data_IF_551275230243
#
_entry.id   IF_551275230243
#
_cell.length_a   1.000
_cell.length_b   1.000
_cell.length_c   1.000
_cell.angle_alpha   90.00
_cell.angle_beta   90.00
_cell.angle_gamma   90.00
#
_symmetry.space_group_name_H-M   'P 1'
#
loop_
_entity.id
_entity.type
_entity.pdbx_description
1 polymer ?
#
# COMPACT_ATOMS: atom_id res chain seq x y z
N UNK A 1 -6.55 -1.83 24.49
CA UNK A 1 -7.80 -1.29 23.55
C UNK A 1 -8.99 -1.19 23.50
N UNK A 2 -9.36 -0.36 22.78
CA UNK A 2 -11.00 0.31 23.22
C UNK A 2 -11.94 0.14 22.03
N UNK A 3 -12.90 -0.78 22.65
CA UNK A 3 -14.31 -0.85 21.58
C UNK A 3 -14.69 -0.43 20.80
N UNK A 4 -14.56 -0.45 19.26
CA UNK A 4 -15.19 0.78 18.55
C UNK A 4 -16.56 0.31 18.64
N UNK A 5 -17.09 1.75 18.65
CA UNK A 5 -18.91 1.34 18.39
C UNK A 5 -19.23 1.21 17.26
N UNK A 6 -20.41 0.15 17.02
CA UNK A 6 -20.17 -0.35 15.88
C UNK A 6 -21.59 0.57 15.42
N UNK A 7 -20.81 2.06 15.02
CA UNK A 7 -22.42 3.41 15.03
C UNK A 7 -21.93 3.51 13.09
N UNK A 8 -22.77 3.08 12.54
CA UNK A 8 -22.64 3.29 11.02
C UNK A 8 -21.64 3.24 10.11
N UNK A 9 -21.30 2.72 9.14
CA UNK A 9 -20.41 3.05 8.28
C UNK A 9 -20.39 4.14 7.12
N UNK A 10 -19.83 5.36 7.79
CA UNK A 10 -19.68 6.25 6.49
C UNK A 10 -18.54 5.74 5.58
N UNK A 11 -18.50 5.75 4.73
CA UNK A 11 -17.41 5.69 3.39
C UNK A 11 -16.44 6.39 3.10
N UNK A 12 -16.29 7.51 4.58
CA UNK A 12 -14.72 8.17 4.65
C UNK A 12 -14.57 8.27 5.98
N UNK A 13 -13.54 7.08 6.48
CA UNK A 13 -13.24 7.04 8.00
C UNK A 13 -12.48 8.25 8.61
N UNK A 14 -11.91 8.70 7.74
CA UNK A 14 -11.03 9.76 7.70
C UNK A 14 -11.17 11.03 9.10
N UNK A 15 -12.45 11.00 8.72
CA UNK A 15 -13.10 12.48 9.39
C UNK A 15 -13.08 11.93 10.71
N UNK A 16 -13.41 10.89 10.97
CA UNK A 16 -13.19 9.75 12.64
C UNK A 16 -11.57 9.97 13.52
N UNK A 17 -10.54 9.84 12.93
CA UNK A 17 -9.61 10.01 12.61
C UNK A 17 -9.16 10.93 13.67
N UNK A 18 -9.34 12.29 13.63
CA UNK A 18 -9.15 13.48 13.65
C UNK A 18 -10.36 14.13 15.21
N UNK A 19 -10.96 12.86 15.35
CA UNK A 19 -11.96 13.14 16.89
C UNK A 19 -11.03 12.74 18.19
N UNK A 20 -10.70 13.92 18.80
CA UNK A 20 -9.84 13.61 19.95
C UNK A 20 -8.61 13.61 19.80
N UNK A 21 -7.98 13.88 18.57
CA UNK A 21 -6.38 13.91 18.06
C UNK A 21 -5.71 14.85 18.96
N UNK A 22 -4.57 14.67 19.77
CA UNK A 22 -3.80 15.59 20.32
C UNK A 22 -2.77 15.78 19.97
N UNK A 23 -2.19 16.97 19.74
CA UNK A 23 -1.18 17.31 19.31
C UNK A 23 0.32 16.14 20.38
N UNK A 24 0.27 15.87 21.46
CA UNK A 24 1.02 14.95 22.00
C UNK A 24 1.10 13.50 21.09
N UNK A 25 0.47 13.19 20.48
CA UNK A 25 0.28 11.79 19.53
C UNK A 25 1.07 11.92 18.50
N UNK A 26 0.89 13.16 17.72
CA UNK A 26 1.75 13.55 16.18
C UNK A 26 3.06 13.34 16.84
N UNK A 27 3.87 13.53 17.61
CA UNK A 27 5.39 13.38 17.29
C UNK A 27 5.61 11.80 17.31
N UNK A 28 4.40 11.13 18.15
CA UNK A 28 4.53 9.66 18.36
C UNK A 28 4.26 8.90 17.10
N UNK A 29 3.46 9.45 16.26
CA UNK A 29 2.94 9.06 14.79
C UNK A 29 4.11 9.79 13.50
N UNK A 30 4.58 10.93 13.96
CA UNK A 30 5.81 10.95 13.07
C UNK A 30 6.84 9.94 13.51
N UNK A 31 7.14 9.73 14.50
CA UNK A 31 8.43 9.03 14.26
C UNK A 31 8.11 7.25 14.14
N UNK A 32 6.90 7.02 14.37
CA UNK A 32 6.15 5.93 13.84
C UNK A 32 6.79 5.50 12.28
N UNK A 33 5.73 6.93 11.60
CA UNK A 33 5.41 6.71 9.99
C UNK A 33 7.09 7.02 9.80
N UNK A 34 8.16 7.59 10.05
CA UNK A 34 9.92 7.54 9.51
C UNK A 34 10.22 6.14 10.04
N UNK A 35 9.76 5.74 11.15
CA UNK A 35 10.44 4.11 11.02
C UNK A 35 9.53 3.18 9.98
N UNK A 36 8.62 3.62 9.92
CA UNK A 36 7.97 2.20 9.05
C UNK A 36 8.65 2.46 7.75
N UNK A 37 8.47 4.51 7.36
CA UNK A 37 8.93 5.10 5.83
C UNK A 37 10.18 3.83 5.42
N UNK A 38 11.27 3.84 6.40
CA UNK A 38 12.66 3.44 6.19
C UNK A 38 12.46 1.89 6.21
N UNK A 39 12.26 1.05 6.34
CA UNK A 39 11.90 -0.42 6.35
C UNK A 39 10.83 -0.54 4.77
N UNK A 40 9.90 0.16 4.65
CA UNK A 40 8.93 0.62 3.41
C UNK A 40 9.29 0.57 2.09
N UNK A 41 10.01 1.55 1.72
CA UNK A 41 10.87 2.05 0.89
C UNK A 41 11.45 0.96 0.14
N UNK A 42 12.63 0.05 0.69
CA UNK A 42 13.54 -1.02 0.19
C UNK A 42 12.14 -2.13 -0.27
N UNK A 43 11.53 -2.61 0.84
CA UNK A 43 10.40 -3.68 0.76
C UNK A 43 9.97 -3.06 -0.47
N UNK A 44 9.09 -1.87 -0.87
CA UNK A 44 8.02 -2.00 -2.04
C UNK A 44 8.83 -1.89 -3.64
N UNK A 45 9.92 -1.43 -3.35
CA UNK A 45 11.30 -1.54 -4.44
C UNK A 45 11.47 -3.32 -4.72
N UNK A 46 11.58 -3.86 -3.63
CA UNK A 46 12.03 -5.14 -3.82
C UNK A 46 10.78 -6.05 -4.58
N UNK A 47 9.38 -5.46 -4.12
CA UNK A 47 8.42 -6.26 -4.75
C UNK A 47 8.37 -6.07 -5.71
N UNK A 48 8.13 -4.23 -6.76
CA UNK A 48 8.24 -4.41 -8.13
C UNK A 48 8.96 -5.27 -9.06
N UNK A 49 10.39 -5.88 -8.22
CA UNK A 49 11.40 -6.72 -8.97
C UNK A 49 10.49 -7.62 -8.64
N UNK A 50 10.07 -8.15 -7.95
CA UNK A 50 9.44 -9.89 -7.72
C UNK A 50 8.55 -9.44 -8.67
N UNK A 51 7.70 -8.25 -9.64
CA UNK A 51 6.01 -8.11 -10.35
C UNK A 51 7.14 -8.30 -11.61
N UNK A 52 8.16 -8.32 -11.77
CA UNK A 52 8.84 -7.81 -13.27
C UNK A 52 9.08 -6.65 -13.40
N UNK A 53 9.00 -5.75 -12.66
CA UNK A 53 8.52 -3.95 -12.74
C UNK A 53 10.26 -3.71 -12.63
N UNK A 54 10.28 -2.03 -13.23
CA UNK A 54 11.16 -1.36 -12.45
C UNK A 54 10.76 -1.21 -11.26
N UNK A 55 12.13 -0.77 -10.42
CA UNK A 55 11.80 -0.70 -8.66
C UNK A 55 11.25 0.31 -8.60
N UNK A 56 10.71 1.97 -9.46
CA UNK A 56 10.17 3.17 -8.92
C UNK A 56 9.17 2.80 -8.78
N UNK A 57 8.30 1.98 -9.84
CA UNK A 57 6.79 1.45 -9.38
C UNK A 57 6.54 0.66 -8.54
N UNK A 58 7.27 0.41 -7.16
CA UNK A 58 7.05 0.09 -6.00
C UNK A 58 6.89 1.30 -5.50
N UNK A 59 7.72 2.25 -5.63
CA UNK A 59 7.14 3.44 -4.75
C UNK A 59 6.31 3.79 -5.18
N UNK A 60 5.39 4.53 -6.35
CA UNK A 60 4.25 4.70 -7.08
C UNK A 60 3.06 4.22 -6.36
N UNK A 61 3.14 2.49 -6.36
CA UNK A 61 1.95 1.86 -5.99
C UNK A 61 2.22 1.80 -4.24
N UNK A 62 3.18 1.48 -3.57
CA UNK A 62 2.91 2.03 -2.54
C UNK A 62 2.46 3.60 -1.62
N UNK A 63 2.87 4.25 -2.46
CA UNK A 63 2.60 5.77 -1.60
C UNK A 63 0.86 6.29 -2.42
N UNK A 64 0.35 5.66 -3.55
CA UNK A 64 -0.96 6.15 -4.30
C UNK A 64 -1.87 4.54 -3.05
N UNK A 65 -1.44 3.14 -3.28
CA UNK A 65 -2.04 2.17 -1.81
C UNK A 65 -2.33 3.07 -0.48
N UNK A 66 -1.03 3.59 -0.16
CA UNK A 66 -1.18 4.26 1.46
C UNK A 66 -2.16 5.46 1.28
N UNK A 67 -2.05 6.39 0.65
CA UNK A 67 -3.28 7.77 0.61
C UNK A 67 -4.53 7.08 0.21
N UNK A 68 -4.74 6.02 -0.56
CA UNK A 68 -6.26 5.84 -0.57
C UNK A 68 -6.72 4.80 0.64
N UNK A 69 -5.81 4.04 0.78
CA UNK A 69 -5.71 3.17 2.68
C UNK A 69 -6.14 4.40 3.39
N UNK A 70 -5.29 5.56 3.50
CA UNK A 70 -5.89 6.92 5.02
C UNK A 70 -6.90 7.42 4.74
N UNK A 71 -7.64 7.13 3.62
CA UNK A 71 -8.68 7.80 3.64
C UNK A 71 -9.88 6.85 3.58
N UNK A 72 -10.22 6.06 3.25
CA UNK A 72 -11.03 4.78 3.44
C UNK A 72 -10.91 3.52 4.48
N UNK A 73 -9.72 3.57 4.91
CA UNK A 73 -9.56 2.78 5.65
C UNK A 73 -10.29 2.41 6.58
N UNK A 74 -10.88 1.23 7.70
CA UNK A 74 -11.31 1.09 8.90
C UNK A 74 -10.13 1.22 9.66
N UNK A 75 -8.61 0.91 9.44
CA UNK A 75 -7.94 0.94 10.49
C UNK A 75 -6.71 1.94 10.26
N UNK A 76 -6.50 2.92 11.70
CA UNK A 76 -5.79 3.60 11.76
C UNK A 76 -3.85 3.18 11.73
N UNK A 77 -3.88 2.14 11.85
CA UNK A 77 -2.58 1.10 11.92
C UNK A 77 -1.92 -0.04 10.72
N UNK A 78 -3.55 0.30 10.01
CA UNK A 78 -2.60 -0.91 8.49
C UNK A 78 -1.99 -0.14 7.84
N UNK A 79 -1.04 -1.05 7.57
CA UNK A 79 -0.20 -0.52 6.32
C UNK A 79 -0.52 -1.12 5.18
N UNK A 80 -0.72 -0.13 3.82
CA UNK A 80 -1.17 -0.83 2.71
C UNK A 80 0.15 -0.79 1.66
N UNK A 81 -0.33 -1.48 0.91
CA UNK A 81 0.44 -1.29 -0.73
C UNK A 81 0.95 -3.07 -0.80
N UNK A 82 2.15 -2.51 -1.95
CA UNK A 82 2.52 -3.70 -2.99
C UNK A 82 2.69 -4.79 -2.08
N UNK A 83 2.36 -6.41 -2.10
CA UNK A 83 2.74 -7.46 -1.32
C UNK A 83 3.70 -8.49 -2.02
N UNK A 84 4.32 -9.05 -1.15
CA UNK A 84 5.26 -10.51 -2.10
C UNK A 84 4.37 -11.18 -3.08
N UNK A 85 3.43 -12.01 -2.68
CA UNK A 85 2.57 -12.99 -2.94
C UNK A 85 1.34 -12.42 -4.14
N UNK A 86 1.57 -10.85 -4.04
CA UNK A 86 0.29 -10.48 -5.22
C UNK A 86 1.20 -10.14 -6.42
N UNK A 87 2.46 -9.59 -6.12
CA UNK A 87 3.68 -9.71 -7.06
C UNK A 87 3.54 -10.78 -7.84
N UNK A 88 4.19 -12.00 -7.05
CA UNK A 88 4.86 -13.36 -7.60
C UNK A 88 3.67 -13.96 -8.40
N UNK A 89 2.47 -13.37 -7.78
CA UNK A 89 1.22 -14.48 -8.19
C UNK A 89 0.66 -13.35 -9.80
N UNK A 90 0.92 -11.87 -9.52
CA UNK A 90 0.42 -11.51 -10.81
C UNK A 90 1.86 -11.59 -12.14
N UNK A 91 2.93 -11.50 -11.64
CA UNK A 91 4.20 -12.04 -12.19
C UNK A 91 3.96 -13.62 -12.94
N UNK A 92 3.51 -14.38 -12.30
CA UNK A 92 3.53 -15.90 -12.82
C UNK A 92 2.62 -16.14 -13.65
N UNK A 93 1.55 -15.23 -13.70
CA UNK A 93 0.31 -15.60 -14.97
C UNK A 93 0.84 -15.13 -16.11
N UNK A 94 1.33 -13.61 -15.97
CA UNK A 94 2.34 -13.28 -17.61
C UNK A 94 3.17 -13.73 -18.01
N UNK A 95 4.03 -14.96 -17.50
CA UNK A 95 4.84 -15.72 -17.68
C UNK A 95 4.28 -16.47 -18.01
N UNK A 96 3.08 -16.64 -17.92
CA UNK A 96 2.22 -18.40 -18.34
C UNK A 96 2.01 -18.14 -19.88
N UNK A 97 1.77 -16.78 -19.98
CA UNK A 97 0.81 -16.29 -21.24
C UNK A 97 2.47 -15.94 -21.93
N UNK A 98 4.09 -16.21 -21.85
CA UNK A 98 4.60 -15.98 -22.21
C UNK A 98 4.81 -14.27 -22.71
N UNK A 99 4.50 -13.45 -21.94
CA UNK A 99 4.73 -11.92 -21.91
C UNK A 99 6.42 -11.87 -21.65
N UNK A 100 6.83 -10.51 -22.30
CA UNK A 100 8.39 -10.92 -21.74
C UNK A 100 8.46 -9.04 -20.75
N UNK A 101 8.77 -9.39 -19.42
CA UNK A 101 9.31 -8.22 -18.59
C UNK A 101 9.44 -6.77 -19.04
N UNK A 102 9.20 -5.85 -18.60
CA UNK A 102 9.23 -4.60 -18.53
C UNK A 102 9.10 -3.90 -20.79
N UNK A 103 8.34 -5.03 -21.16
CA UNK A 103 7.41 -4.72 -22.48
C UNK A 103 6.12 -3.53 -22.04
N UNK A 104 6.16 -3.01 -22.93
CA UNK A 104 4.71 -2.09 -23.34
C UNK A 104 3.36 -3.10 -22.33
N UNK A 105 3.32 -4.22 -23.37
CA UNK A 105 1.82 -5.24 -23.00
C UNK A 105 2.46 -5.55 -21.08
N UNK A 106 3.29 -6.17 -20.98
CA UNK A 106 3.79 -6.33 -19.31
C UNK A 106 3.41 -5.48 -18.41
N UNK A 107 3.42 -4.42 -18.64
CA UNK A 107 2.96 -2.86 -17.91
C UNK A 107 1.30 -2.98 -17.94
N UNK A 108 1.03 -2.94 -19.27
CA UNK A 108 -0.38 -3.07 -18.81
C UNK A 108 -1.17 -3.98 -18.45
N UNK A 109 -0.81 -5.22 -18.62
CA UNK A 109 -1.46 -6.61 -18.02
C UNK A 109 -0.94 -6.22 -16.60
N UNK A 110 0.29 -6.09 -15.98
CA UNK A 110 0.54 -6.27 -14.60
C UNK A 110 -0.17 -5.15 -13.98
N UNK A 111 -0.81 -3.50 -14.78
CA UNK A 111 -1.79 -2.46 -13.80
C UNK A 111 -3.34 -3.38 -13.66
N UNK A 112 -3.69 -4.27 -15.07
CA UNK A 112 -4.96 -4.98 -14.88
C UNK A 112 -5.05 -5.95 -13.65
N UNK A 113 -4.01 -6.58 -13.39
CA UNK A 113 -3.83 -7.36 -12.20
C UNK A 113 -3.47 -6.76 -10.92
N UNK A 114 -3.34 -5.31 -10.90
CA UNK A 114 -2.94 -4.77 -10.05
C UNK A 114 -3.97 -4.20 -8.80
#
# INVERSE_FOLDING_TARGET
MRDFPLTAPLPFSFFRWFRGYSAGYLLRDLIAGVTVAAVYVPQAMAYAILAGMPPITGLYTAFVATIVAAVFGSSRFLNTGPVAMTCLLSASVLYGLRLEPQTEEWVSYMALLA
#
